data_IF_535756470644
#
_entry.id   IF_535756470644
#
_cell.length_a   1.000
_cell.length_b   1.000
_cell.length_c   1.000
_cell.angle_alpha   90.00
_cell.angle_beta   90.00
_cell.angle_gamma   90.00
#
_symmetry.space_group_name_H-M   'P 1'
#
loop_
_entity.id
_entity.type
_entity.pdbx_description
1 polymer ?
#
# COMPACT_ATOMS: atom_id res chain seq x y z
N UNK A 1 -2.34 10.23 -3.41
CA UNK A 1 -1.47 10.34 -2.16
C UNK A 1 -2.40 11.33 -1.41
N UNK A 2 -2.45 10.73 -0.17
CA UNK A 2 -3.59 11.03 0.70
C UNK A 2 -2.97 12.26 1.82
N UNK A 3 -1.32 12.12 1.76
CA UNK A 3 -0.64 12.69 2.73
C UNK A 3 -0.77 14.46 2.17
N UNK A 4 -1.11 14.58 0.81
CA UNK A 4 -0.93 16.15 0.16
C UNK A 4 -2.38 16.86 0.44
N UNK A 5 -3.02 15.75 1.07
CA UNK A 5 -4.31 16.55 1.82
C UNK A 5 -4.11 17.71 2.93
N UNK A 6 -4.91 18.80 3.25
CA UNK A 6 -4.86 19.70 4.60
C UNK A 6 -5.24 19.14 5.05
N UNK A 7 -6.58 18.12 5.04
CA UNK A 7 -7.50 17.37 6.00
C UNK A 7 -6.99 16.13 6.31
N UNK A 8 -5.85 15.53 6.15
CA UNK A 8 -5.20 14.37 6.55
C UNK A 8 -4.57 14.37 8.10
N UNK A 9 -4.37 15.33 8.46
CA UNK A 9 -3.69 15.25 9.87
C UNK A 9 -4.68 15.21 10.54
N UNK A 10 -5.95 16.48 10.52
CA UNK A 10 -7.03 16.39 11.32
C UNK A 10 -7.91 15.47 11.29
N UNK A 11 -8.00 14.53 10.31
CA UNK A 11 -8.81 13.83 10.07
C UNK A 11 -8.60 12.14 10.93
N UNK A 12 -6.78 11.85 10.76
CA UNK A 12 -6.23 11.27 11.30
C UNK A 12 -6.89 10.96 12.87
N UNK A 13 -6.19 12.36 13.56
CA UNK A 13 -6.46 12.58 14.65
C UNK A 13 -7.92 12.73 15.10
N UNK A 14 -8.83 13.21 14.10
CA UNK A 14 -10.05 13.15 14.81
C UNK A 14 -10.60 11.28 14.69
N UNK A 15 -9.76 10.72 14.12
CA UNK A 15 -10.60 9.58 13.69
C UNK A 15 -9.90 8.86 15.22
N UNK A 16 -9.03 8.78 15.42
CA UNK A 16 -8.03 8.14 16.85
C UNK A 16 -9.29 8.55 17.57
N UNK A 17 -9.04 10.17 17.86
CA UNK A 17 -10.16 10.25 18.97
C UNK A 17 -11.60 9.81 19.14
N UNK A 18 -12.42 9.36 18.11
CA UNK A 18 -13.85 9.15 17.85
C UNK A 18 -13.45 7.29 18.19
N UNK A 19 -12.48 6.39 18.58
CA UNK A 19 -12.32 5.55 18.57
C UNK A 19 -12.12 4.78 17.26
N UNK A 20 -12.00 5.18 15.88
CA UNK A 20 -11.38 4.31 15.03
C UNK A 20 -10.31 4.35 14.44
N UNK A 21 -9.92 2.94 14.17
CA UNK A 21 -8.35 2.73 13.69
C UNK A 21 -8.08 3.35 12.36
N UNK A 22 -6.69 3.97 12.42
CA UNK A 22 -5.98 4.47 10.90
C UNK A 22 -5.50 4.08 10.63
N UNK A 23 -5.17 3.23 9.06
CA UNK A 23 -4.31 2.56 8.49
C UNK A 23 -3.84 3.84 7.33
N UNK A 24 -2.43 3.86 7.10
CA UNK A 24 -2.19 4.22 5.28
C UNK A 24 -1.25 3.70 4.60
N UNK A 25 -1.48 4.05 4.05
CA UNK A 25 -0.92 3.38 2.52
C UNK A 25 0.35 4.90 1.88
N UNK A 26 1.19 5.16 1.32
CA UNK A 26 2.07 6.12 0.93
C UNK A 26 3.09 5.43 0.06
N UNK A 27 3.16 6.90 -1.02
CA UNK A 27 5.10 6.55 -1.04
C UNK A 27 6.29 7.03 -0.53
N UNK A 28 5.95 7.73 0.83
CA UNK A 28 6.47 7.94 1.96
C UNK A 28 7.02 9.75 1.49
N UNK A 29 7.25 9.85 0.37
CA UNK A 29 7.95 11.60 -0.54
C UNK A 29 7.33 12.50 0.24
N UNK A 30 5.99 12.83 0.60
CA UNK A 30 6.02 13.88 1.34
C UNK A 30 5.88 13.24 2.73
N UNK A 31 6.35 12.58 3.69
CA UNK A 31 5.63 11.72 4.39
C UNK A 31 7.30 12.78 5.78
N UNK A 32 7.46 13.81 6.19
CA UNK A 32 8.43 14.69 6.42
C UNK A 32 8.16 13.94 8.45
N UNK A 33 9.00 14.47 8.83
CA UNK A 33 9.32 14.51 10.59
C UNK A 33 7.98 14.94 10.82
N UNK A 34 7.53 15.96 10.57
CA UNK A 34 6.55 16.95 11.47
C UNK A 34 5.03 15.98 11.05
N UNK A 35 4.79 15.32 9.98
CA UNK A 35 3.77 14.30 9.36
C UNK A 35 3.86 13.06 10.76
N UNK A 36 5.02 12.81 10.60
CA UNK A 36 5.48 11.90 12.02
C UNK A 36 5.07 11.91 13.63
N UNK A 37 5.31 13.22 13.71
CA UNK A 37 5.18 13.69 14.58
C UNK A 37 3.69 13.70 15.02
N UNK A 38 3.02 14.22 14.42
CA UNK A 38 1.82 14.53 14.04
C UNK A 38 0.61 13.22 14.25
N UNK A 39 1.05 12.37 13.39
CA UNK A 39 -0.06 11.33 13.14
C UNK A 39 0.52 10.07 13.65
N UNK A 40 1.66 9.60 13.72
CA UNK A 40 2.20 8.00 14.26
C UNK A 40 1.42 7.47 15.64
N UNK A 41 1.25 8.77 16.71
CA UNK A 41 0.84 8.40 17.69
C UNK A 41 -0.61 7.75 17.85
N UNK A 42 -1.61 8.23 16.73
CA UNK A 42 -2.71 8.13 16.38
C UNK A 42 -3.01 6.64 15.39
N UNK A 43 -2.10 6.23 15.12
CA UNK A 43 -2.47 5.07 13.47
C UNK A 43 -1.89 3.95 14.41
N UNK A 44 -2.66 2.78 13.52
CA UNK A 44 -2.67 1.35 14.19
C UNK A 44 -1.51 0.89 13.09
N UNK A 45 -1.80 1.36 11.70
CA UNK A 45 0.01 1.05 10.76
C UNK A 45 -0.06 2.33 9.89
N UNK A 46 1.37 1.68 9.21
CA UNK A 46 1.57 2.46 8.18
C UNK A 46 2.17 1.77 7.18
N UNK A 47 1.97 1.57 6.00
CA UNK A 47 2.97 1.14 4.85
C UNK A 47 3.47 2.32 3.99
N UNK A 48 5.01 1.96 3.73
CA UNK A 48 5.43 2.41 2.84
C UNK A 48 5.51 1.89 1.69
N UNK A 49 5.40 2.58 0.64
CA UNK A 49 5.26 2.10 -1.07
C UNK A 49 6.84 2.25 -1.66
N UNK A 50 7.72 1.51 -1.64
CA UNK A 50 8.96 1.45 -2.28
C UNK A 50 9.14 0.39 -2.89
N UNK A 51 9.66 1.26 -4.47
CA UNK A 51 9.60 0.59 -5.51
C UNK A 51 10.53 -0.83 -5.66
N UNK A 52 11.79 -0.61 -5.04
CA UNK A 52 12.89 -1.11 -5.42
C UNK A 52 13.79 -1.18 -4.21
N UNK A 53 14.59 -2.12 -4.06
CA UNK A 53 15.71 -1.90 -2.99
C UNK A 53 16.74 -0.97 -2.95
N UNK A 54 17.36 -0.78 -4.51
CA UNK A 54 18.58 0.28 -4.85
C UNK A 54 17.91 1.69 -5.07
N UNK A 55 18.33 2.95 -5.08
CA UNK A 55 18.20 4.13 -5.23
C UNK A 55 17.75 3.90 -6.77
N UNK A 56 18.96 3.15 -7.62
CA UNK A 56 18.85 3.91 -8.99
C UNK A 56 17.50 2.63 -10.08
N UNK A 57 17.34 1.66 -9.33
CA UNK A 57 15.93 1.13 -9.72
C UNK A 57 14.94 1.55 -9.57
N UNK A 58 14.94 2.76 -8.49
CA UNK A 58 13.85 3.44 -7.81
C UNK A 58 13.49 4.39 -8.61
N UNK A 59 14.64 4.92 -8.93
CA UNK A 59 14.36 6.18 -10.02
C UNK A 59 13.96 5.31 -10.94
N UNK A 60 14.25 4.78 -11.89
CA UNK A 60 14.27 4.06 -12.80
C UNK A 60 12.73 3.51 -12.67
N UNK A 61 12.05 3.70 -11.95
CA UNK A 61 10.95 2.60 -12.03
C UNK A 61 9.57 3.76 -11.76
N UNK A 62 10.05 4.70 -10.54
CA UNK A 62 9.66 6.02 -10.49
C UNK A 62 9.09 6.76 -11.40
N UNK A 63 10.48 7.22 -12.18
CA UNK A 63 10.79 8.44 -12.83
C UNK A 63 11.12 8.47 -14.26
N UNK A 64 11.38 6.97 -14.72
CA UNK A 64 12.14 6.85 -15.98
C UNK A 64 13.17 6.96 -16.21
N UNK A 65 14.08 7.50 -15.17
CA UNK A 65 15.52 7.64 -15.04
C UNK A 65 16.23 7.20 -14.34
N UNK A 66 17.46 6.78 -14.49
CA UNK A 66 17.88 6.02 -12.70
C UNK A 66 18.68 7.58 -12.40
N UNK A 67 18.87 8.50 -13.00
CA UNK A 67 19.87 9.63 -12.70
C UNK A 67 19.03 10.73 -11.22
N UNK A 68 17.51 10.65 -11.02
CA UNK A 68 16.33 10.88 -10.13
C UNK A 68 16.55 10.28 -8.62
N UNK A 69 17.95 9.84 -8.06
CA UNK A 69 18.29 8.79 -6.77
C UNK A 69 17.98 9.45 -5.95
N UNK A 70 17.86 11.07 -5.96
CA UNK A 70 17.78 11.83 -4.68
C UNK A 70 15.86 12.12 -4.27
N UNK A 71 15.12 10.71 -5.05
CA UNK A 71 13.77 10.61 -4.97
C UNK A 71 13.55 9.46 -3.90
N UNK A 72 14.52 8.74 -4.15
CA UNK A 72 14.86 7.67 -3.35
C UNK A 72 15.32 7.87 -1.67
N UNK A 73 16.56 8.80 -1.90
CA UNK A 73 17.26 9.34 -0.43
C UNK A 73 16.19 9.98 -0.02
N UNK A 74 15.16 10.62 -0.50
CA UNK A 74 14.05 11.46 0.15
C UNK A 74 13.25 10.56 0.81
N UNK A 75 12.98 9.76 0.31
CA UNK A 75 11.93 8.95 1.02
C UNK A 75 11.97 7.96 2.08
N UNK A 76 13.70 7.70 1.53
CA UNK A 76 14.48 6.66 2.96
C UNK A 76 14.29 7.62 3.92
N UNK A 77 14.77 8.50 3.89
CA UNK A 77 15.29 9.71 5.09
C UNK A 77 13.64 9.64 6.27
N UNK A 78 12.81 9.50 4.57
CA UNK A 78 11.60 9.83 6.36
C UNK A 78 10.74 8.51 7.03
N UNK A 79 11.19 7.17 5.68
CA UNK A 79 10.71 6.30 6.83
C UNK A 79 11.77 5.76 7.90
N UNK A 80 13.03 6.29 7.99
CA UNK A 80 14.05 6.19 8.69
C UNK A 80 13.48 6.89 10.19
N UNK A 81 12.90 8.42 10.02
CA UNK A 81 12.35 8.80 10.62
C UNK A 81 11.91 8.61 11.78
N UNK A 82 10.40 7.98 10.61
CA UNK A 82 9.56 7.53 11.20
C UNK A 82 9.83 5.99 11.94
N UNK A 83 10.63 5.61 11.95
CA UNK A 83 11.15 4.21 12.47
C UNK A 83 11.83 4.88 14.30
N UNK A 84 12.89 5.81 13.79
CA UNK A 84 13.47 6.68 14.98
C UNK A 84 12.21 7.03 16.00
N UNK A 85 11.62 7.56 15.27
CA UNK A 85 10.68 8.15 15.77
C UNK A 85 9.42 7.23 16.58
N UNK A 86 9.08 6.39 16.18
CA UNK A 86 8.48 5.04 16.83
C UNK A 86 8.91 4.77 18.01
N UNK A 87 9.96 4.58 17.74
CA UNK A 87 11.27 3.64 18.76
C UNK A 87 11.55 4.57 20.13
N UNK A 88 12.02 6.05 19.51
CA UNK A 88 12.08 6.97 20.71
C UNK A 88 10.87 7.35 21.75
N UNK A 89 9.89 6.80 21.34
CA UNK A 89 8.36 7.57 21.78
C UNK A 89 7.59 6.17 22.13
N UNK A 90 8.34 4.77 22.10
CA UNK A 90 8.05 3.81 22.31
C UNK A 90 6.16 3.60 21.62
N UNK A 91 6.08 4.16 20.34
CA UNK A 91 4.49 4.01 19.83
C UNK A 91 4.20 2.71 19.25
N UNK A 92 3.17 2.09 19.68
CA UNK A 92 2.15 0.93 19.15
C UNK A 92 2.21 0.85 18.00
N UNK A 93 2.25 1.74 16.82
CA UNK A 93 2.00 1.55 15.38
C UNK A 93 2.73 0.66 14.70
N UNK A 94 2.33 0.19 14.06
CA UNK A 94 3.04 -0.71 12.95
C UNK A 94 3.79 0.19 11.57
N UNK A 95 5.25 -0.20 11.54
CA UNK A 95 5.71 0.44 10.36
C UNK A 95 6.20 -0.93 9.49
N UNK A 96 5.83 -0.46 7.82
CA UNK A 96 6.00 -1.17 7.13
C UNK A 96 6.22 -0.56 5.71
N UNK A 97 7.15 -1.63 4.79
CA UNK A 97 7.53 -1.21 3.66
C UNK A 97 6.76 -2.06 2.50
N UNK A 98 6.68 -2.47 1.62
CA UNK A 98 5.91 -2.56 0.18
C UNK A 98 6.51 -2.34 -0.96
N UNK A 99 6.93 -3.87 -1.81
CA UNK A 99 8.04 -3.86 -3.29
C UNK A 99 6.51 -4.45 -4.05
N UNK A 100 6.08 -3.68 -4.76
CA UNK A 100 4.90 -4.51 -6.05
C UNK A 100 6.09 -5.35 -7.38
N UNK A 101 6.16 -5.78 -6.62
CA UNK A 101 7.03 -6.51 -8.07
C UNK A 101 6.66 -6.98 -9.34
N UNK A 102 7.46 -6.43 -10.36
CA UNK A 102 7.25 -7.14 -11.75
C UNK A 102 8.38 -7.92 -11.82
N UNK A 103 8.38 -8.98 -12.93
CA UNK A 103 8.79 -9.96 -13.09
C UNK A 103 10.19 -9.47 -13.85
N UNK A 104 10.72 -8.57 -14.49
CA UNK A 104 11.55 -7.40 -14.58
C UNK A 104 12.67 -6.91 -13.74
N UNK A 105 11.73 -6.71 -12.38
CA UNK A 105 13.12 -6.13 -11.27
C UNK A 105 12.94 -7.46 -10.07
N UNK A 106 13.44 -9.06 -10.75
CA UNK A 106 13.60 -9.63 -9.60
C UNK A 106 14.95 -9.56 -9.03
N UNK A 107 15.69 -8.71 -9.93
CA UNK A 107 17.25 -8.62 -9.01
C UNK A 107 17.26 -7.75 -7.58
N UNK A 108 15.79 -6.80 -7.61
CA UNK A 108 15.62 -6.12 -6.42
C UNK A 108 14.92 -6.91 -5.39
N UNK A 109 14.66 -8.06 -5.71
CA UNK A 109 14.00 -9.07 -4.48
C UNK A 109 14.71 -8.74 -3.19
N UNK A 110 16.07 -9.40 -3.14
CA UNK A 110 17.25 -9.39 -2.02
C UNK A 110 17.67 -7.91 -1.85
N UNK A 111 17.68 -7.17 -2.35
CA UNK A 111 18.20 -5.55 -1.88
C UNK A 111 16.78 -5.04 -1.23
N UNK A 112 16.08 -4.83 -2.12
CA UNK A 112 14.73 -4.65 -0.78
C UNK A 112 14.23 -5.30 0.53
N UNK A 113 14.80 -6.61 0.48
CA UNK A 113 14.22 -7.40 2.00
C UNK A 113 15.48 -7.00 2.74
N UNK A 114 16.66 -6.43 2.50
CA UNK A 114 17.84 -6.59 3.14
C UNK A 114 17.67 -4.61 3.55
N UNK A 115 16.84 -4.05 2.89
CA UNK A 115 16.53 -2.38 2.80
C UNK A 115 15.25 -2.39 4.36
N UNK A 116 14.62 -3.50 4.19
CA UNK A 116 13.61 -3.54 5.26
C UNK A 116 14.45 -3.61 6.59
N UNK A 117 14.93 -4.76 6.68
CA UNK A 117 16.15 -5.07 8.11
C UNK A 117 17.05 -3.87 8.42
N UNK A 118 17.58 -3.40 7.35
CA UNK A 118 18.70 -2.17 7.95
C UNK A 118 17.71 -0.83 7.89
N UNK A 119 16.53 -0.44 7.76
CA UNK A 119 15.41 0.55 8.37
C UNK A 119 14.88 0.42 9.44
N UNK A 120 14.75 -1.21 9.82
CA UNK A 120 14.34 -1.62 11.55
C UNK A 120 12.86 -1.35 11.57
N UNK A 121 12.09 -1.63 10.14
CA UNK A 121 10.85 -1.74 10.13
C UNK A 121 10.29 -2.72 10.11
N UNK A 122 8.65 -2.85 11.13
CA UNK A 122 8.28 -4.04 11.65
C UNK A 122 7.93 -5.12 10.60
N UNK A 123 7.21 -4.63 8.85
CA UNK A 123 7.76 -5.71 7.58
C UNK A 123 8.40 -5.09 6.80
N UNK A 124 8.87 -6.02 6.05
CA UNK A 124 9.06 -5.58 5.08
C UNK A 124 7.68 -7.14 3.52
N UNK A 125 7.40 -6.20 2.81
CA UNK A 125 6.44 -7.23 1.48
C UNK A 125 6.48 -6.81 0.30
N UNK A 126 6.45 -7.98 -0.13
CA UNK A 126 6.67 -8.58 -1.75
C UNK A 126 5.13 -9.20 -1.85
N UNK A 127 5.02 -8.73 -3.19
CA UNK A 127 3.67 -8.83 -3.80
C UNK A 127 3.86 -8.76 -5.58
N UNK A 128 3.25 -9.69 -5.69
CA UNK A 128 3.06 -9.72 -7.77
C UNK A 128 2.37 -8.16 -7.63
N UNK A 129 2.61 -8.05 -8.66
CA UNK A 129 1.79 -6.78 -9.58
C UNK A 129 0.56 -7.67 -10.47
N UNK A 130 -0.36 -6.70 -9.85
CA UNK A 130 -1.93 -7.13 -10.41
C UNK A 130 -2.17 -6.46 -11.91
N UNK A 131 -2.47 -6.75 -12.27
CA UNK A 131 -2.97 -6.20 -13.94
C UNK A 131 -4.43 -5.90 -14.02
N UNK A 132 -4.91 -5.18 -14.75
CA UNK A 132 -6.15 -5.47 -14.81
C UNK A 132 -6.57 -6.18 -15.63
N UNK A 133 -8.16 -6.35 -16.22
CA UNK A 133 -8.78 -7.17 -16.80
C UNK A 133 -8.61 -7.18 -18.44
N UNK A 134 -7.35 -6.02 -18.31
CA UNK A 134 -7.37 -5.75 -20.35
C UNK A 134 -5.96 -6.21 -20.23
N UNK A 135 -5.33 -6.80 -19.15
CA UNK A 135 -3.70 -6.56 -19.49
C UNK A 135 -2.86 -5.49 -19.43
N UNK A 136 -3.34 -4.31 -19.28
CA UNK A 136 -3.08 -2.66 -20.12
C UNK A 136 -1.32 -2.99 -19.49
N UNK A 137 -0.94 -3.59 -18.50
CA UNK A 137 0.38 -3.53 -17.97
C UNK A 137 1.33 -4.82 -18.52
N UNK A 138 0.59 -5.94 -19.11
CA UNK A 138 1.39 -6.64 -19.60
C UNK A 138 2.01 -7.93 -18.91
N UNK A 139 1.60 -8.35 -17.14
CA UNK A 139 2.28 -8.69 -16.50
C UNK A 139 2.39 -10.13 -16.85
N UNK A 140 3.33 -10.78 -16.95
CA UNK A 140 3.98 -12.58 -17.61
C UNK A 140 3.90 -13.14 -15.87
N UNK A 141 2.49 -13.97 -15.33
CA UNK A 141 2.44 -14.29 -14.66
C UNK A 141 3.35 -15.49 -14.26
N UNK A 142 3.42 -16.15 -15.53
CA UNK A 142 4.29 -17.48 -15.58
C UNK A 142 6.04 -17.18 -15.04
N UNK A 143 6.35 -16.03 -15.08
CA UNK A 143 7.58 -15.68 -15.09
C UNK A 143 7.91 -15.75 -13.30
N UNK A 144 7.05 -15.45 -12.48
CA UNK A 144 6.87 -15.46 -11.00
C UNK A 144 7.66 -16.65 -10.32
N UNK A 145 7.52 -17.84 -10.89
CA UNK A 145 7.99 -19.17 -10.79
C UNK A 145 9.32 -19.54 -10.37
N UNK A 146 9.50 -18.64 -11.79
CA UNK A 146 11.73 -18.45 -11.84
C UNK A 146 12.34 -18.06 -10.88
N UNK A 147 11.41 -17.29 -9.68
CA UNK A 147 11.75 -16.46 -8.79
C UNK A 147 11.49 -17.11 -7.38
N UNK A 148 11.04 -18.36 -6.99
CA UNK A 148 10.40 -18.95 -5.78
C UNK A 148 12.03 -18.76 -5.12
N UNK A 149 12.93 -19.53 -5.31
CA UNK A 149 14.14 -19.61 -4.74
C UNK A 149 14.61 -18.50 -4.38
N UNK A 150 14.79 -17.12 -4.95
CA UNK A 150 14.93 -15.52 -4.34
C UNK A 150 13.87 -14.76 -3.66
N UNK A 151 12.55 -15.70 -3.56
CA UNK A 151 11.80 -15.10 -2.68
C UNK A 151 11.56 -15.89 -1.35
N UNK A 152 12.38 -17.07 -1.24
CA UNK A 152 12.33 -17.80 0.16
C UNK A 152 13.64 -17.29 0.58
N UNK A 153 15.07 -16.98 -0.49
CA UNK A 153 15.83 -16.25 0.33
C UNK A 153 15.36 -14.68 1.07
N UNK A 154 14.78 -14.32 0.08
CA UNK A 154 14.67 -12.77 0.65
C UNK A 154 13.75 -13.05 2.30
N UNK A 155 12.66 -14.08 2.07
CA UNK A 155 12.04 -14.19 3.61
C UNK A 155 13.40 -14.74 4.70
N UNK A 156 14.10 -15.56 4.39
CA UNK A 156 15.24 -16.16 5.15
C UNK A 156 15.88 -14.60 5.85
N UNK A 157 15.62 -13.90 5.03
CA UNK A 157 16.65 -12.37 5.66
C UNK A 157 15.67 -11.95 6.73
N UNK A 158 14.22 -12.55 7.62
CA UNK A 158 13.63 -12.15 8.43
C UNK A 158 14.23 -12.03 9.68
N UNK A 159 14.59 -11.09 10.73
CA UNK A 159 15.21 -11.02 12.27
C UNK A 159 13.77 -10.87 13.16
N UNK A 160 14.05 -10.72 14.41
CA UNK A 160 13.54 -10.88 15.47
C UNK A 160 12.73 -9.60 15.44
N UNK A 161 13.19 -8.40 14.35
CA UNK A 161 12.48 -7.08 14.83
C UNK A 161 11.99 -6.99 12.98
N UNK A 162 12.41 -7.77 12.11
CA UNK A 162 11.80 -7.04 11.13
C UNK A 162 11.39 -8.48 10.32
N UNK A 163 9.85 -8.49 9.61
CA UNK A 163 9.63 -9.61 8.87
C UNK A 163 9.53 -9.41 8.00
N UNK A 164 10.21 -10.04 6.60
CA UNK A 164 10.07 -10.17 5.72
C UNK A 164 9.14 -11.02 5.10
N UNK A 165 8.21 -10.67 4.35
CA UNK A 165 7.00 -11.48 3.91
C UNK A 165 6.52 -11.50 2.25
N UNK A 166 6.41 -12.80 2.05
CA UNK A 166 5.76 -12.74 -0.01
C UNK A 166 4.50 -13.34 0.54
N UNK A 167 4.00 -12.54 -0.48
CA UNK A 167 2.25 -12.51 -0.75
C UNK A 167 2.39 -14.04 -1.82
N UNK A 168 2.38 -15.22 -1.15
CA UNK A 168 2.67 -16.33 -1.34
C UNK A 168 1.10 -16.57 -2.49
N UNK A 169 -0.20 -16.38 -1.76
CA UNK A 169 -1.23 -16.86 -2.33
C UNK A 169 -1.30 -15.68 -3.49
N UNK A 170 -0.79 -14.66 -3.36
CA UNK A 170 -1.06 -13.71 -4.78
C UNK A 170 0.16 -14.43 -5.41
N UNK A 171 1.18 -14.65 -5.87
CA UNK A 171 2.16 -15.28 -6.89
C UNK A 171 1.37 -16.17 -7.23
N UNK A 172 0.92 -17.26 -6.67
CA UNK A 172 0.52 -18.74 -7.26
C UNK A 172 -0.54 -18.78 -7.50
N UNK A 173 -1.21 -17.95 -7.55
CA UNK A 173 -2.64 -17.47 -8.17
C UNK A 173 -2.63 -16.84 -9.39
N UNK A 174 -1.21 -16.81 -9.87
CA UNK A 174 -0.88 -16.37 -11.40
C UNK A 174 -1.91 -15.05 -11.71
N UNK A 175 -2.05 -14.09 -11.47
CA UNK A 175 -3.28 -13.33 -11.92
C UNK A 175 -4.87 -14.07 -11.75
N UNK A 176 -5.15 -15.29 -11.52
CA UNK A 176 -6.39 -15.63 -11.53
C UNK A 176 -6.87 -16.01 -10.03
N UNK A 177 -8.06 -15.04 -9.58
CA UNK A 177 -8.54 -15.69 -8.07
C UNK A 177 -9.37 -16.55 -8.07
N UNK A 178 -8.60 -17.26 -7.28
CA UNK A 178 -9.28 -18.81 -6.59
C UNK A 178 -10.74 -18.41 -6.55
N UNK A 179 -11.46 -17.74 -5.96
CA UNK A 179 -12.87 -17.81 -6.06
C UNK A 179 -13.46 -16.90 -7.20
N UNK A 180 -14.88 -17.19 -7.30
CA UNK A 180 -16.07 -16.92 -8.64
C UNK A 180 -17.16 -15.60 -7.77
N UNK A 181 -16.90 -15.34 -6.59
CA UNK A 181 -17.32 -14.15 -5.95
C UNK A 181 -16.99 -13.13 -4.89
N UNK A 182 -17.21 -12.43 -4.79
CA UNK A 182 -16.40 -10.91 -4.19
C UNK A 182 -17.10 -10.45 -3.29
N UNK A 183 -17.23 -11.02 -1.94
CA UNK A 183 -18.44 -10.25 -0.59
C UNK A 183 -17.13 -9.41 -0.23
N UNK A 184 -16.50 -8.77 -0.35
CA UNK A 184 -15.08 -7.60 -0.01
C UNK A 184 -16.42 -6.45 0.64
N UNK A 185 -16.96 -6.15 -0.44
CA UNK A 185 -17.99 -4.90 -0.46
C UNK A 185 -18.78 -4.73 1.12
N UNK A 186 -19.39 -5.99 1.95
CA UNK A 186 -19.88 -6.00 2.74
C UNK A 186 -19.49 -5.25 3.84
N UNK A 187 -17.82 -5.75 3.96
CA UNK A 187 -17.08 -5.34 5.41
C UNK A 187 -15.83 -4.52 4.61
N UNK A 188 -16.24 -3.78 3.66
CA UNK A 188 -15.30 -2.63 2.59
C UNK A 188 -15.72 -2.14 1.48
N UNK A 189 -15.99 -0.64 2.02
CA UNK A 189 -16.41 0.34 1.21
C UNK A 189 -14.88 1.33 0.55
N UNK A 190 -14.85 1.43 -0.78
CA UNK A 190 -14.08 2.18 -1.25
C UNK A 190 -14.54 3.52 -1.64
N UNK A 191 -13.87 4.79 -1.02
CA UNK A 191 -14.06 5.77 -1.48
C UNK A 191 -13.27 6.64 -2.60
N UNK A 192 -13.16 7.41 -3.57
CA UNK A 192 -12.53 7.38 -4.46
C UNK A 192 -11.68 9.54 -3.67
N UNK A 193 -10.64 10.01 -4.32
CA UNK A 193 -10.76 11.27 -4.16
C UNK A 193 -11.43 12.35 -4.80
N UNK A 194 -12.44 11.99 -5.40
CA UNK A 194 -13.69 12.61 -5.58
C UNK A 194 -14.81 12.83 -4.79
N UNK A 195 -14.37 11.91 -3.66
CA UNK A 195 -15.82 11.28 -2.67
C UNK A 195 -16.93 10.43 -3.58
N UNK A 196 -16.64 9.54 -4.44
CA UNK A 196 -17.52 8.53 -5.19
C UNK A 196 -17.35 6.82 -4.46
N UNK A 197 -18.49 6.34 -4.33
CA UNK A 197 -18.23 5.36 -3.21
C UNK A 197 -18.44 4.03 -4.53
N UNK A 198 -17.94 3.13 -4.06
CA UNK A 198 -17.85 1.82 -5.01
C UNK A 198 -17.13 0.51 -4.10
N UNK A 199 -18.06 -0.46 -4.51
CA UNK A 199 -17.54 -1.75 -4.07
C UNK A 199 -16.00 -2.30 -3.99
N UNK A 200 -15.57 -1.90 -4.86
CA UNK A 200 -13.93 -1.98 -5.30
C UNK A 200 -13.37 -0.96 -6.13
N UNK A 201 -12.17 0.00 -5.78
CA UNK A 201 -11.06 1.06 -6.29
C UNK A 201 -11.15 0.76 -7.71
N UNK A 202 -11.48 -0.27 -8.28
CA UNK A 202 -11.25 -1.12 -9.97
C UNK A 202 -12.57 -0.30 -10.69
N UNK A 203 -13.35 -0.31 -9.78
CA UNK A 203 -14.75 0.39 -10.60
C UNK A 203 -15.11 2.07 -10.35
N UNK A 204 -14.08 3.01 -10.35
CA UNK A 204 -14.26 4.10 -10.24
C UNK A 204 -14.46 5.03 -11.57
N UNK A 205 -13.91 4.04 -12.69
CA UNK A 205 -13.87 4.67 -14.09
C UNK A 205 -15.39 4.47 -14.56
N UNK A 206 -15.23 5.62 -15.04
CA UNK A 206 -16.82 6.08 -15.12
C UNK A 206 -17.73 4.71 -15.99
N UNK A 207 -17.05 3.94 -16.77
CA UNK A 207 -17.91 2.35 -17.65
C UNK A 207 -18.01 1.85 -16.50
N UNK A 208 -18.19 1.70 -15.17
CA UNK A 208 -18.56 1.33 -14.38
C UNK A 208 -19.66 2.07 -13.76
N UNK A 209 -19.76 2.76 -13.72
CA UNK A 209 -21.36 3.70 -13.50
C UNK A 209 -22.31 3.00 -13.02
N UNK A 210 -22.90 1.98 -13.04
CA UNK A 210 -23.87 1.18 -12.61
C UNK A 210 -23.78 0.32 -10.92
N UNK A 211 -22.02 0.84 -11.06
CA UNK A 211 -21.36 0.07 -9.60
C UNK A 211 -21.43 1.25 -8.76
N UNK A 212 -21.44 2.63 -8.69
CA UNK A 212 -21.21 3.39 -8.25
C UNK A 212 -22.46 3.45 -7.07
N UNK A 213 -22.18 3.58 -6.01
CA UNK A 213 -23.24 3.31 -5.14
C UNK A 213 -23.88 4.20 -4.26
N UNK A 214 -22.80 5.52 -4.08
CA UNK A 214 -22.79 7.04 -3.16
C UNK A 214 -21.68 7.78 -3.99
N UNK A 215 -22.10 8.93 -3.16
CA UNK A 215 -21.13 10.24 -3.34
C UNK A 215 -21.21 11.08 -1.94
N UNK A 216 -20.05 10.98 -1.62
CA UNK A 216 -19.77 11.68 -0.17
C UNK A 216 -19.87 13.40 -0.25
N UNK A 217 -19.64 13.77 -1.41
CA UNK A 217 -19.80 14.84 -1.50
C UNK A 217 -21.29 15.53 -1.25
N UNK A 218 -22.27 14.36 -1.25
CA UNK A 218 -23.49 14.83 -1.24
C UNK A 218 -24.65 13.78 -0.27
N UNK A 219 -23.89 13.10 0.17
CA UNK A 219 -24.72 11.97 0.89
C UNK A 219 -24.07 11.77 2.11
N UNK A 220 -24.42 11.21 3.00
CA UNK A 220 -24.23 10.94 4.51
C UNK A 220 -23.62 9.28 4.10
N UNK A 221 -22.20 8.47 4.81
CA UNK A 221 -22.03 7.40 5.04
C UNK A 221 -23.30 6.52 5.14
N UNK A 222 -24.36 6.76 6.21
CA UNK A 222 -25.36 6.39 6.65
C UNK A 222 -26.82 5.89 5.92
N UNK A 223 -26.55 6.91 4.92
CA UNK A 223 -27.74 6.54 3.87
C UNK A 223 -27.06 5.97 3.02
N UNK A 224 -25.88 6.10 2.39
CA UNK A 224 -25.24 4.83 1.28
C UNK A 224 -25.37 3.62 1.71
N UNK A 225 -25.02 3.18 3.10
CA UNK A 225 -24.92 1.85 3.34
C UNK A 225 -26.27 1.26 3.55
N UNK A 226 -27.44 2.33 3.56
CA UNK A 226 -28.59 1.60 4.39
C UNK A 226 -29.06 1.49 3.16
N UNK A 227 -28.61 2.20 1.69
CA UNK A 227 -29.60 2.06 0.40
C UNK A 227 -29.99 0.76 -0.08
N UNK A 228 -31.02 0.72 -0.81
CA UNK A 228 -31.30 -0.62 -1.91
C UNK A 228 -29.93 -0.34 -2.96
N UNK A 229 -29.54 0.48 -3.53
CA UNK A 229 -28.43 0.78 -4.34
C UNK A 229 -27.21 -0.33 -4.03
N UNK A 230 -26.76 0.40 -2.76
CA UNK A 230 -25.60 -0.47 -2.46
C UNK A 230 -25.69 -2.24 -1.83
N UNK A 231 -26.88 -2.49 -1.49
CA UNK A 231 -26.76 -3.89 -1.71
C UNK A 231 -27.44 -4.24 -2.48
N UNK A 232 -27.94 -3.88 -3.36
CA UNK A 232 -27.84 -4.60 -4.90
C UNK A 232 -26.92 -4.38 -5.73
N UNK A 233 -25.87 -4.04 -5.25
CA UNK A 233 -24.58 -3.90 -6.18
C UNK A 233 -23.76 -5.24 -5.71
N UNK A 234 -23.85 -5.79 -4.54
CA UNK A 234 -23.54 -7.36 -4.10
C UNK A 234 -23.93 -8.35 -4.01
#
# INVERSE_FOLDING_TARGET
ESTLSKAYVPFVQHAAKVGINVGNATNAWEWGPEKSEQVLPHMSWIRFTVAAGTPEKYAEIMYKGPEHTEVYDKAIRNIKYAVEFKKKNNLSVTLGIQMVLMPEFKDEIIPFAKLGVDLGVDYAVIKHCSDDEYHTLGVDYSKYEQMYDLLQQAEGLSTKKTKVIVKWDKINDKGKPSYNRFYGPAFLLQISGSGLVAPSGMFFNARYSKLHIGDFTTERFIDIFNSDKYWNAM
#
